data_IF_195430961829
#
_entry.id   IF_195430961829
#
_cell.length_a   1.000
_cell.length_b   1.000
_cell.length_c   1.000
_cell.angle_alpha   90.00
_cell.angle_beta   90.00
_cell.angle_gamma   90.00
#
_symmetry.space_group_name_H-M   'P 1'
#
loop_
_entity.id
_entity.type
_entity.pdbx_description
1 polymer ?
#
# COMPACT_ATOMS: atom_id res chain seq x y z
N UNK A 1 12.43 -1.42 16.59
CA UNK A 1 13.07 -0.67 15.33
C UNK A 1 13.32 -1.65 14.46
N UNK A 2 13.36 -1.31 13.01
CA UNK A 2 14.32 -1.94 12.19
C UNK A 2 15.56 -1.82 12.08
N UNK A 3 16.23 -2.78 12.11
CA UNK A 3 17.58 -2.66 11.96
C UNK A 3 17.95 -2.18 10.13
N UNK A 4 18.20 -0.87 10.07
CA UNK A 4 19.15 -0.40 8.55
C UNK A 4 20.34 -0.95 8.98
N UNK A 5 21.23 -1.51 7.66
CA UNK A 5 22.04 -1.91 7.46
C UNK A 5 22.11 -2.88 5.78
N UNK A 6 23.26 -3.19 5.96
CA UNK A 6 23.80 -3.51 4.16
C UNK A 6 23.15 -5.30 4.21
N UNK A 7 22.64 -5.00 3.37
CA UNK A 7 21.34 -6.65 2.57
C UNK A 7 22.01 -7.88 3.11
N UNK A 8 23.32 -7.77 2.66
CA UNK A 8 24.00 -9.33 3.12
C UNK A 8 24.29 -9.62 4.55
N UNK A 9 24.40 -8.68 5.26
CA UNK A 9 24.96 -8.38 6.46
C UNK A 9 23.77 -9.25 8.02
N UNK A 10 23.75 -10.38 8.42
CA UNK A 10 22.64 -10.93 8.90
C UNK A 10 22.36 -10.03 9.90
N UNK A 11 21.11 -10.11 10.18
CA UNK A 11 19.96 -9.49 11.33
C UNK A 11 19.60 -7.68 10.52
N UNK A 12 20.25 -7.69 9.25
CA UNK A 12 19.70 -6.75 8.69
C UNK A 12 18.04 -6.93 8.08
N UNK A 13 17.46 -5.60 8.43
CA UNK A 13 15.35 -5.87 7.86
C UNK A 13 15.35 -4.71 7.12
N UNK A 14 16.37 -3.90 6.94
CA UNK A 14 16.36 -2.35 5.88
C UNK A 14 17.28 -2.12 5.17
N UNK A 15 17.63 -2.19 4.12
CA UNK A 15 18.50 -2.29 2.77
C UNK A 15 18.93 -0.97 2.34
N UNK A 16 19.78 -0.23 1.68
CA UNK A 16 19.50 0.91 0.84
C UNK A 16 18.72 0.85 -0.06
N UNK A 17 18.28 1.97 0.12
CA UNK A 17 17.24 2.82 -1.43
C UNK A 17 18.15 2.86 -2.73
N UNK A 18 17.58 2.24 -3.92
CA UNK A 18 17.60 2.33 -5.32
C UNK A 18 18.55 3.56 -5.48
N UNK A 19 18.18 4.40 -5.22
CA UNK A 19 19.15 5.67 -5.95
C UNK A 19 19.03 6.87 -5.06
N UNK A 20 19.45 8.21 -5.21
CA UNK A 20 19.47 9.25 -4.16
C UNK A 20 18.56 9.84 -5.07
N UNK A 21 17.74 9.90 -5.87
CA UNK A 21 16.41 10.23 -6.50
C UNK A 21 15.49 10.01 -5.43
N UNK A 22 15.25 8.73 -4.91
CA UNK A 22 14.52 8.22 -4.19
C UNK A 22 15.00 8.51 -2.57
N UNK A 23 16.02 8.50 -1.91
CA UNK A 23 16.62 8.72 -0.73
C UNK A 23 15.98 10.27 -0.52
N UNK A 24 16.02 11.48 -1.99
CA UNK A 24 15.59 12.62 -1.54
C UNK A 24 14.17 12.82 -1.25
N UNK A 25 13.58 11.93 -2.05
CA UNK A 25 11.73 11.88 -2.21
C UNK A 25 11.17 11.11 -0.55
N UNK A 26 11.82 10.48 -0.18
CA UNK A 26 11.76 10.23 1.26
C UNK A 26 11.91 10.93 2.57
N UNK A 27 13.07 11.50 2.42
CA UNK A 27 13.28 12.73 3.45
C UNK A 27 12.68 13.76 3.06
N UNK A 28 12.42 14.35 1.63
CA UNK A 28 11.34 15.84 1.90
C UNK A 28 10.21 15.19 2.51
N UNK A 29 9.21 13.62 1.73
CA UNK A 29 8.25 13.38 2.88
C UNK A 29 8.46 13.66 4.20
N UNK A 30 9.29 13.17 4.67
CA UNK A 30 9.44 13.42 6.14
C UNK A 30 9.79 14.85 6.87
N UNK A 31 10.44 15.69 6.08
CA UNK A 31 10.46 17.10 6.47
C UNK A 31 9.03 17.80 6.20
N UNK A 32 8.13 17.64 5.37
CA UNK A 32 6.91 17.76 4.74
C UNK A 32 5.78 17.50 5.53
N UNK A 33 6.33 16.63 5.95
CA UNK A 33 5.08 15.66 7.72
C UNK A 33 5.19 16.61 8.80
N UNK A 34 6.91 16.97 9.31
CA UNK A 34 7.10 17.39 10.05
C UNK A 34 6.32 19.36 10.14
N UNK A 35 6.84 19.66 9.17
CA UNK A 35 6.96 21.14 8.96
C UNK A 35 4.79 21.47 8.75
N UNK A 36 4.24 20.66 8.14
CA UNK A 36 3.20 20.39 8.89
C UNK A 36 2.24 19.74 10.02
N UNK A 37 3.14 20.06 10.80
CA UNK A 37 2.73 19.72 12.44
C UNK A 37 2.61 17.88 12.85
N UNK A 38 3.13 17.10 11.75
CA UNK A 38 3.49 16.05 12.49
C UNK A 38 4.81 15.40 13.10
N UNK A 39 4.25 15.21 14.57
CA UNK A 39 5.53 14.89 15.45
C UNK A 39 5.88 13.14 15.44
N UNK A 40 6.95 13.30 15.59
CA UNK A 40 8.03 11.91 15.70
C UNK A 40 7.88 10.86 16.28
N UNK A 41 7.18 10.07 16.44
CA UNK A 41 7.12 8.70 16.94
C UNK A 41 8.28 8.08 16.97
N UNK A 42 9.07 7.70 15.60
CA UNK A 42 10.36 7.68 15.71
C UNK A 42 10.63 8.47 13.95
N UNK A 43 11.96 8.74 14.61
CA UNK A 43 12.74 9.93 13.88
C UNK A 43 12.75 10.09 12.15
N UNK A 44 13.41 8.84 11.64
CA UNK A 44 13.98 8.47 10.45
C UNK A 44 14.93 9.54 10.18
N UNK A 45 15.51 9.98 9.12
CA UNK A 45 16.53 10.37 8.30
C UNK A 45 17.64 9.60 7.87
N UNK A 46 18.72 9.76 7.78
CA UNK A 46 19.64 9.26 6.97
C UNK A 46 20.05 8.20 8.46
N UNK A 47 20.40 6.98 7.53
CA UNK A 47 21.60 6.04 8.45
C UNK A 47 22.56 5.80 8.21
N UNK A 48 23.54 5.45 8.94
CA UNK A 48 25.05 5.32 8.80
C UNK A 48 24.93 3.67 8.98
N UNK A 49 25.91 3.50 7.74
CA UNK A 49 26.24 2.35 8.01
C UNK A 49 27.74 2.16 8.12
N UNK A 50 28.58 1.58 8.84
CA UNK A 50 29.94 1.53 8.91
C UNK A 50 30.47 0.60 7.95
N UNK A 51 31.40 1.37 6.90
CA UNK A 51 32.38 0.79 6.11
C UNK A 51 31.02 0.42 4.77
N UNK A 52 30.13 0.76 4.89
CA UNK A 52 29.37 0.89 3.01
C UNK A 52 29.18 2.21 2.95
N UNK A 53 29.01 2.31 1.54
CA UNK A 53 28.50 3.33 1.15
C UNK A 53 26.97 3.17 0.21
N UNK A 54 26.40 4.05 0.72
CA UNK A 54 24.77 3.29 -0.05
C UNK A 54 23.89 4.78 0.48
N UNK A 55 22.26 4.52 -0.01
CA UNK A 55 21.08 5.19 0.43
C UNK A 55 20.37 4.58 1.70
N UNK A 56 21.26 4.85 2.79
CA UNK A 56 20.43 3.92 3.65
C UNK A 56 19.59 5.33 4.60
N UNK A 57 18.54 4.83 4.99
CA UNK A 57 17.53 5.90 5.65
C UNK A 57 16.84 4.91 6.83
N UNK A 58 16.71 5.36 7.69
CA UNK A 58 15.76 5.19 8.86
C UNK A 58 14.59 4.88 8.81
N UNK A 59 13.50 3.61 9.14
CA UNK A 59 12.35 3.86 9.50
C UNK A 59 11.69 5.03 10.05
N UNK A 60 10.61 5.36 9.75
CA UNK A 60 9.86 6.84 10.06
C UNK A 60 8.57 6.62 10.50
N UNK A 61 8.39 7.14 12.24
CA UNK A 61 6.65 7.02 12.20
C UNK A 61 6.75 8.55 12.39
N UNK A 62 5.49 8.86 11.93
CA UNK A 62 4.98 10.10 12.58
C UNK A 62 3.33 10.09 13.12
N UNK A 63 3.13 10.72 14.33
CA UNK A 63 1.68 11.04 14.84
C UNK A 63 1.36 12.10 13.71
N UNK A 64 -0.22 12.36 13.28
CA UNK A 64 -0.43 13.36 12.20
C UNK A 64 -1.70 13.57 12.93
N UNK A 65 -2.96 14.60 12.46
CA UNK A 65 -3.92 14.98 12.86
C UNK A 65 -4.72 14.73 11.81
N UNK A 66 -5.71 14.27 11.72
CA UNK A 66 -6.77 14.54 10.22
C UNK A 66 -6.88 16.06 9.11
N UNK A 67 -6.29 16.84 9.77
CA UNK A 67 -6.06 17.80 8.82
C UNK A 67 -5.12 18.10 8.20
N UNK A 68 -3.94 16.90 8.91
CA UNK A 68 -3.04 16.92 8.23
C UNK A 68 -2.66 15.79 6.67
N UNK A 69 -3.69 15.76 6.21
CA UNK A 69 -4.04 14.39 5.35
C UNK A 69 -2.56 14.23 4.71
N UNK A 70 -2.42 13.05 5.38
CA UNK A 70 -1.19 12.56 5.30
C UNK A 70 -0.83 12.50 3.94
N UNK A 71 0.52 13.12 3.46
CA UNK A 71 0.84 12.99 2.30
C UNK A 71 0.41 12.31 0.97
N UNK A 72 -0.38 12.97 -0.12
CA UNK A 72 -1.61 12.70 -1.03
C UNK A 72 -0.07 11.42 -1.98
N UNK A 73 1.04 11.85 -2.15
CA UNK A 73 1.85 11.06 -2.60
C UNK A 73 2.57 9.42 -1.86
N UNK A 74 2.30 8.72 -2.41
CA UNK A 74 2.91 6.96 -2.22
C UNK A 74 4.60 7.58 -1.27
N UNK A 75 4.92 7.54 -0.16
CA UNK A 75 6.21 6.98 0.40
C UNK A 75 6.47 5.78 0.30
N UNK A 76 7.44 5.45 -0.80
CA UNK A 76 7.23 3.68 -1.22
C UNK A 76 8.97 3.56 -0.36
N UNK A 77 8.64 3.36 1.43
CA UNK A 77 9.87 3.10 2.20
C UNK A 77 9.04 2.69 3.46
N UNK A 78 9.79 2.18 4.34
CA UNK A 78 9.34 2.46 6.02
C UNK A 78 9.04 3.57 6.17
N UNK A 79 8.17 3.77 5.87
CA UNK A 79 7.77 5.10 6.57
C UNK A 79 6.08 5.30 6.71
N UNK A 80 5.24 5.62 7.84
CA UNK A 80 4.03 5.22 8.05
C UNK A 80 3.55 6.93 9.05
N UNK A 81 2.39 6.78 9.05
CA UNK A 81 1.65 8.08 9.61
C UNK A 81 0.20 7.23 10.64
N UNK A 82 0.65 7.79 11.69
CA UNK A 82 -0.58 7.40 13.08
C UNK A 82 -1.64 8.10 13.29
N UNK A 83 -2.97 8.10 12.94
CA UNK A 83 -3.77 9.46 13.01
C UNK A 83 -4.94 8.93 13.81
N UNK A 84 -5.22 9.65 15.11
CA UNK A 84 -6.39 9.08 15.89
C UNK A 84 -7.51 9.68 15.09
N UNK A 85 -8.67 8.91 15.04
CA UNK A 85 -9.78 9.61 14.88
C UNK A 85 -10.69 9.36 15.76
N UNK A 86 -11.84 10.00 15.56
CA UNK A 86 -12.88 10.21 16.34
C UNK A 86 -13.95 8.87 16.80
N UNK A 87 -14.30 8.46 15.20
CA UNK A 87 -15.00 7.49 15.58
C UNK A 87 -14.57 6.21 13.84
N UNK A 88 -15.39 5.51 14.04
CA UNK A 88 -15.27 4.60 12.32
C UNK A 88 -15.56 5.68 11.03
N UNK A 89 -16.55 6.13 11.10
CA UNK A 89 -16.57 6.70 10.01
C UNK A 89 -15.71 7.90 9.56
N UNK A 90 -14.97 8.72 10.20
CA UNK A 90 -13.64 9.31 10.22
C UNK A 90 -12.57 8.39 9.41
N UNK A 91 -12.72 7.35 10.10
CA UNK A 91 -11.27 6.38 9.74
C UNK A 91 -11.94 6.23 8.15
N UNK A 92 -12.88 5.74 8.09
CA UNK A 92 -13.32 5.27 6.48
C UNK A 92 -12.83 6.73 5.35
N UNK A 93 -13.53 7.54 5.81
CA UNK A 93 -13.27 8.82 5.13
C UNK A 93 -11.76 8.97 5.24
N UNK A 94 -10.79 9.57 5.53
CA UNK A 94 -9.67 9.30 5.83
C UNK A 94 -8.75 8.53 5.24
N UNK A 95 -9.24 6.91 5.48
CA UNK A 95 -8.89 5.92 4.06
C UNK A 95 -9.28 5.66 3.09
N UNK A 96 -10.31 6.34 2.51
CA UNK A 96 -10.85 6.57 1.32
C UNK A 96 -10.30 7.66 0.39
N UNK A 97 -10.00 8.53 1.62
CA UNK A 97 -9.34 10.33 0.80
C UNK A 97 -8.19 10.05 -0.35
N UNK A 98 -7.51 9.10 -0.11
CA UNK A 98 -6.40 9.19 -1.79
C UNK A 98 -6.61 8.35 -2.54
N UNK A 99 -6.31 8.75 -3.46
CA UNK A 99 -6.20 7.97 -5.06
C UNK A 99 -5.82 7.08 -5.80
N UNK A 100 -5.14 6.48 -4.16
CA UNK A 100 -4.61 4.95 -4.17
C UNK A 100 -6.09 3.87 -3.39
N UNK A 101 -5.47 2.41 -3.93
CA UNK A 101 -6.69 1.63 -3.08
C UNK A 101 -6.33 0.04 -3.78
N UNK A 102 -4.73 -0.02 -3.05
CA UNK A 102 -4.17 -1.61 -3.34
C UNK A 102 -5.18 -2.65 -2.72
N UNK A 103 -4.39 -2.06 -1.29
CA UNK A 103 -4.59 -2.86 0.32
C UNK A 103 -4.88 -1.90 0.94
N UNK A 104 -5.94 -2.49 1.83
CA UNK A 104 -6.45 -2.00 3.61
C UNK A 104 -6.58 -3.11 4.42
N UNK A 105 -6.61 -2.53 5.80
CA UNK A 105 -6.47 -3.69 6.67
C UNK A 105 -7.72 -3.23 7.52
N UNK A 106 -8.32 -3.66 8.44
CA UNK A 106 -8.93 -3.54 9.83
C UNK A 106 -8.97 -4.32 10.99
N UNK A 107 -8.19 -4.01 12.30
CA UNK A 107 -8.09 -4.57 12.80
C UNK A 107 -9.57 -4.58 14.34
N UNK A 108 -9.78 -5.42 14.60
CA UNK A 108 -10.97 -5.27 15.87
C UNK A 108 -11.43 -6.92 16.31
N UNK A 109 -12.37 -7.08 17.12
CA UNK A 109 -12.32 -7.98 17.44
C UNK A 109 -14.11 -8.63 17.66
N UNK A 110 -14.55 -7.78 16.76
CA UNK A 110 -15.79 -8.07 16.35
C UNK A 110 -15.77 -8.35 14.41
N UNK A 111 -15.64 -9.56 14.36
CA UNK A 111 -15.26 -10.10 13.22
C UNK A 111 -16.42 -9.56 11.88
N UNK A 112 -17.70 -9.52 12.40
CA UNK A 112 -18.77 -8.62 11.83
C UNK A 112 -18.71 -7.60 11.48
N UNK A 113 -18.24 -7.14 12.26
CA UNK A 113 -18.26 -5.30 12.03
C UNK A 113 -17.04 -5.22 11.19
N UNK A 114 -16.01 -6.12 11.48
CA UNK A 114 -14.58 -5.49 10.32
C UNK A 114 -15.13 -6.07 8.97
N UNK A 115 -15.75 -7.35 8.71
CA UNK A 115 -16.45 -7.38 7.75
C UNK A 115 -17.21 -6.46 6.86
N UNK A 116 -18.00 -5.68 7.78
CA UNK A 116 -18.80 -4.92 7.08
C UNK A 116 -18.02 -3.57 6.52
N UNK A 117 -17.16 -3.25 7.66
CA UNK A 117 -16.13 -1.86 7.32
C UNK A 117 -15.26 -2.48 6.13
N UNK A 118 -14.63 -3.25 6.04
CA UNK A 118 -14.23 -4.19 4.31
C UNK A 118 -15.24 -3.52 3.63
N UNK A 119 -16.23 -3.67 3.40
CA UNK A 119 -16.79 -3.36 2.12
C UNK A 119 -17.33 -2.74 1.78
N UNK A 120 -16.82 -1.25 2.80
CA UNK A 120 -16.53 0.08 2.47
C UNK A 120 -15.26 0.99 2.41
N UNK A 121 -14.14 0.16 2.12
CA UNK A 121 -12.98 0.54 1.46
C UNK A 121 -12.77 0.54 0.18
N UNK A 122 -12.25 1.54 -0.70
CA UNK A 122 -12.27 1.57 -1.90
C UNK A 122 -10.89 0.64 -2.58
N UNK A 123 -10.75 -0.08 -1.41
CA UNK A 123 -9.16 -0.86 -1.56
C UNK A 123 -9.73 -2.18 -2.95
N UNK A 124 -9.29 -2.57 -3.47
CA UNK A 124 -9.51 -3.67 -4.44
C UNK A 124 -9.13 -5.14 -3.57
N UNK A 125 -8.27 -5.07 -2.06
CA UNK A 125 -8.17 -6.14 -1.20
C UNK A 125 -8.20 -5.52 0.11
N UNK A 126 -9.06 -5.79 0.45
CA UNK A 126 -9.57 -5.34 2.61
C UNK A 126 -9.43 -6.70 3.17
N UNK A 127 -8.08 -6.71 4.27
CA UNK A 127 -8.14 -7.76 5.38
C UNK A 127 -8.95 -7.30 6.57
N UNK A 128 -9.43 -8.44 7.13
CA UNK A 128 -10.23 -8.19 8.34
C UNK A 128 -8.84 -9.02 9.69
N UNK A 129 -8.15 -8.24 10.63
CA UNK A 129 -7.35 -8.92 11.62
C UNK A 129 -6.13 -9.91 11.14
N UNK A 130 -5.61 -9.63 9.69
CA UNK A 130 -4.38 -9.76 8.96
C UNK A 130 -3.66 -8.48 7.95
N UNK A 131 -2.96 -8.74 7.48
CA UNK A 131 -2.20 -7.95 6.55
C UNK A 131 -1.70 -8.48 5.44
N UNK A 132 -1.23 -8.06 4.61
CA UNK A 132 -0.23 -8.85 3.31
C UNK A 132 -0.30 -10.02 3.08
N UNK A 133 -1.51 -10.70 3.52
CA UNK A 133 -2.33 -12.11 3.14
C UNK A 133 -2.42 -12.23 1.87
N UNK A 134 -2.02 -13.30 0.56
CA UNK A 134 -2.45 -13.14 0.13
C UNK A 134 -3.16 -14.57 -0.09
N UNK A 135 -4.52 -14.89 -0.26
CA UNK A 135 -4.77 -16.11 -0.73
C UNK A 135 -4.93 -16.70 -2.28
N UNK A 136 -4.89 -17.87 -2.12
CA UNK A 136 -4.73 -18.53 -3.68
C UNK A 136 -6.63 -18.18 -3.87
N UNK A 137 -7.15 -17.97 -5.45
CA UNK A 137 -8.25 -18.06 -5.66
C UNK A 137 -8.75 -16.55 -5.32
N UNK A 138 -8.22 -15.82 -4.87
CA UNK A 138 -9.03 -14.32 -4.50
C UNK A 138 -8.07 -13.47 -5.05
N UNK A 139 -8.67 -12.58 -6.09
CA UNK A 139 -8.01 -11.44 -6.81
C UNK A 139 -7.69 -10.68 -6.31
N UNK A 140 -5.89 -10.40 -6.65
CA UNK A 140 -5.48 -9.32 -6.33
C UNK A 140 -4.89 -8.45 -7.20
N UNK A 141 -5.75 -7.16 -6.92
CA UNK A 141 -6.11 -5.97 -7.92
C UNK A 141 -5.89 -4.65 -6.96
N UNK A 142 -5.63 -3.57 -7.81
CA UNK A 142 -5.63 -2.42 -6.83
C UNK A 142 -6.98 -1.62 -7.83
N UNK A 143 -7.33 -0.35 -7.06
CA UNK A 143 -8.11 0.63 -7.57
C UNK A 143 -7.79 1.88 -8.14
N UNK A 144 -8.55 2.44 -8.52
CA UNK A 144 -7.78 3.99 -8.64
C UNK A 144 -6.64 4.06 -9.31
N UNK A 145 -5.31 4.74 -8.87
CA UNK A 145 -4.40 4.92 -9.53
C UNK A 145 -3.49 3.98 -9.08
N UNK A 146 -3.66 2.88 -8.26
CA UNK A 146 -2.81 1.73 -8.05
C UNK A 146 -3.59 0.03 -8.62
N UNK A 147 -4.46 0.60 -9.27
CA UNK A 147 -5.58 -0.14 -10.22
C UNK A 147 -5.05 -0.36 -11.69
N UNK A 148 -5.46 -1.03 -12.47
CA UNK A 148 -4.84 -1.02 -14.02
C UNK A 148 -6.26 -1.49 -14.64
N UNK A 149 -6.63 -1.68 -16.48
CA UNK A 149 -7.40 -2.75 -16.93
C UNK A 149 -7.14 -4.19 -16.57
N UNK A 150 -7.94 -4.97 -16.38
CA UNK A 150 -7.92 -6.08 -15.85
C UNK A 150 -8.41 -6.85 -14.83
N UNK A 151 -8.53 -7.97 -14.36
CA UNK A 151 -8.88 -8.84 -12.96
C UNK A 151 -8.07 -8.46 -11.65
N UNK A 152 -6.69 -8.26 -12.18
CA UNK A 152 -5.34 -8.42 -11.36
C UNK A 152 -4.98 -9.81 -11.30
N UNK A 153 -3.78 -10.42 -10.34
CA UNK A 153 -3.29 -11.48 -10.39
C UNK A 153 -4.05 -12.59 -9.17
N UNK A 154 -3.44 -13.66 -9.05
CA UNK A 154 -3.78 -14.64 -8.30
C UNK A 154 -5.22 -15.22 -8.10
N UNK A 155 -5.95 -15.12 -9.39
CA UNK A 155 -7.36 -15.47 -9.65
C UNK A 155 -7.42 -16.24 -10.59
N UNK A 156 -8.97 -16.81 -11.01
CA UNK A 156 -8.93 -17.63 -12.12
C UNK A 156 -9.49 -16.47 -13.56
N UNK A 157 -10.11 -15.35 -13.46
CA UNK A 157 -10.22 -14.76 -13.98
C UNK A 157 -8.93 -13.83 -14.80
N UNK A 158 -7.55 -14.13 -14.12
CA UNK A 158 -6.04 -13.43 -14.68
C UNK A 158 -6.07 -14.33 -16.32
N UNK A 159 -6.80 -15.24 -16.25
CA UNK A 159 -6.71 -15.77 -17.31
C UNK A 159 -6.42 -14.77 -19.00
N UNK A 160 -8.30 -14.28 -18.63
CA UNK A 160 -8.65 -13.40 -19.40
C UNK A 160 -7.48 -12.37 -20.05
N UNK A 161 -6.87 -11.67 -19.39
CA UNK A 161 -5.99 -10.65 -18.97
C UNK A 161 -4.74 -11.17 -20.39
N UNK A 162 -4.85 -12.85 -20.17
CA UNK A 162 -3.76 -13.29 -21.46
C UNK A 162 -4.55 -14.11 -22.95
N UNK A 163 -5.68 -13.91 -23.19
CA UNK A 163 -6.81 -13.99 -23.84
C UNK A 163 -7.40 -13.10 -24.87
N UNK A 164 -8.10 -13.19 -25.97
CA UNK A 164 -8.66 -12.92 -26.64
C UNK A 164 -9.91 -13.29 -26.92
N UNK A 165 -11.20 -12.63 -26.54
CA UNK A 165 -12.67 -12.95 -27.34
C UNK A 165 -12.85 -13.11 -28.58
N UNK A 166 -13.09 -14.19 -28.90
CA UNK A 166 -13.43 -14.56 -30.62
C UNK A 166 -14.79 -15.10 -30.86
N UNK A 167 -15.76 -14.43 -31.48
CA UNK A 167 -17.44 -14.77 -31.56
C UNK A 167 -17.33 -15.86 -33.13
N UNK A 168 -17.36 -16.77 -33.75
CA UNK A 168 -17.70 -17.41 -34.21
C UNK A 168 -18.71 -17.68 -34.67
N UNK A 169 -19.52 -17.15 -35.58
CA UNK A 169 -21.26 -17.84 -36.01
C UNK A 169 -21.03 -18.39 -37.11
N UNK A 170 -21.73 -19.78 -37.17
CA UNK A 170 -21.94 -20.62 -38.69
C UNK A 170 -23.33 -20.61 -38.70
N UNK A 171 -23.89 -20.10 -39.58
CA UNK A 171 -25.30 -20.77 -40.53
C UNK A 171 -25.86 -21.21 -41.24
N UNK A 172 -26.53 -22.31 -40.96
CA UNK A 172 -26.90 -23.68 -41.75
C UNK A 172 -27.28 -22.71 -43.36
N UNK A 173 -26.78 -22.83 -44.32
CA UNK A 173 -27.33 -22.87 -45.33
C UNK A 173 -28.44 -23.87 -45.57
N UNK A 174 -29.52 -23.70 -45.81
CA UNK A 174 -30.53 -24.67 -46.68
C UNK A 174 -29.98 -24.85 -47.81
N UNK A 175 -30.08 -26.55 -48.04
CA UNK A 175 -30.01 -27.33 -49.24
C UNK A 175 -30.12 -26.87 -50.29
N UNK A 176 -29.94 -26.55 -51.03
CA UNK A 176 -30.76 -25.77 -52.63
C UNK A 176 -31.12 -26.10 -53.81
#
# INVERSE_FOLDING_TARGET
CLRSGYQADEGTQLGAVINSTQRSRILSAQRETIMRGGQPILDGGTADVAGREGYYIKPAIYRATPDLNCNPAEVFHAFATICPVTDTEQALQLANSTPYGLGASVWTKDISRGVELAKRFRDGTCQVNCHNTIAYGLPYAGQGISGGPGAGVNCEETFTDYTELKAIYVADYPDS
#
